data_IF_251216466081
#
_entry.id   IF_251216466081
#
_cell.length_a   1.000
_cell.length_b   1.000
_cell.length_c   1.000
_cell.angle_alpha   90.00
_cell.angle_beta   90.00
_cell.angle_gamma   90.00
#
_symmetry.space_group_name_H-M   'P 1'
#
loop_
_entity.id
_entity.type
_entity.pdbx_description
1 polymer ?
#
# COMPACT_ATOMS: atom_id res chain seq x y z
N UNK A 1 57.62 -38.57 -21.69
CA UNK A 1 58.19 -36.85 -21.59
C UNK A 1 57.93 -36.51 -23.15
N UNK A 2 56.22 -36.43 -23.15
CA UNK A 2 56.05 -34.16 -23.64
C UNK A 2 54.55 -34.62 -23.96
N UNK A 3 54.07 -33.12 -23.46
CA UNK A 3 52.80 -33.12 -23.06
C UNK A 3 52.19 -32.58 -24.10
N UNK A 4 50.68 -33.10 -24.00
CA UNK A 4 50.00 -32.27 -25.14
C UNK A 4 48.38 -31.93 -24.19
N UNK A 5 48.60 -30.75 -23.90
CA UNK A 5 47.20 -30.06 -22.50
C UNK A 5 46.65 -29.58 -23.63
N UNK A 6 45.79 -29.74 -24.39
CA UNK A 6 44.16 -29.43 -25.07
C UNK A 6 43.72 -28.27 -24.01
N UNK A 7 43.67 -27.27 -24.29
CA UNK A 7 43.18 -26.53 -24.35
C UNK A 7 41.88 -26.20 -24.46
N UNK A 8 40.72 -26.30 -23.69
CA UNK A 8 39.10 -26.01 -24.27
C UNK A 8 39.15 -24.82 -23.17
N UNK A 9 39.15 -23.57 -24.16
CA UNK A 9 38.52 -22.46 -23.94
C UNK A 9 36.63 -22.01 -23.94
N UNK A 10 35.59 -22.31 -23.25
CA UNK A 10 34.30 -21.94 -23.91
C UNK A 10 34.00 -20.75 -23.33
N UNK A 11 33.84 -20.05 -24.24
CA UNK A 11 33.28 -18.53 -23.94
C UNK A 11 32.53 -18.84 -23.01
N UNK A 12 32.11 -17.76 -22.12
CA UNK A 12 31.03 -17.40 -21.63
C UNK A 12 30.72 -16.59 -22.29
N UNK A 13 29.48 -16.60 -22.62
CA UNK A 13 28.11 -16.04 -23.50
C UNK A 13 27.65 -15.05 -21.79
N UNK A 14 27.97 -13.77 -21.52
CA UNK A 14 27.04 -12.94 -20.67
C UNK A 14 26.12 -13.01 -20.55
N UNK A 15 25.38 -13.14 -19.81
CA UNK A 15 23.83 -12.59 -19.84
C UNK A 15 23.67 -11.52 -19.41
N UNK A 16 22.87 -10.83 -19.99
CA UNK A 16 22.77 -9.04 -20.24
C UNK A 16 22.72 -8.48 -18.61
N UNK A 17 22.97 -8.00 -18.31
CA UNK A 17 22.67 -7.62 -16.59
C UNK A 17 20.91 -7.52 -16.35
N UNK A 18 20.68 -8.13 -15.39
CA UNK A 18 19.20 -8.21 -15.20
C UNK A 18 18.75 -7.11 -14.96
N UNK A 19 17.49 -6.69 -15.25
CA UNK A 19 17.29 -5.10 -15.11
C UNK A 19 16.74 -4.75 -13.69
N UNK A 20 16.90 -4.13 -12.93
CA UNK A 20 16.95 -4.07 -11.53
C UNK A 20 15.67 -4.03 -10.94
N UNK A 21 14.99 -5.14 -10.73
CA UNK A 21 14.16 -5.84 -9.76
C UNK A 21 12.50 -4.86 -9.51
N UNK A 22 11.75 -4.75 -10.53
CA UNK A 22 10.54 -3.88 -10.40
C UNK A 22 10.06 -3.44 -8.89
N UNK A 23 10.07 -2.37 -8.81
CA UNK A 23 9.76 -1.74 -7.26
C UNK A 23 8.59 -2.97 -6.89
N UNK A 24 8.26 -3.34 -5.89
CA UNK A 24 7.36 -4.02 -5.54
C UNK A 24 6.49 -3.08 -4.76
N UNK A 25 4.66 -3.42 -4.62
CA UNK A 25 3.48 -2.42 -4.37
C UNK A 25 4.13 -2.22 -2.47
N UNK A 26 4.41 -1.09 -2.26
CA UNK A 26 4.35 -0.84 -0.74
C UNK A 26 3.08 -0.96 0.24
N UNK A 27 3.30 -1.93 1.28
CA UNK A 27 1.85 -2.22 1.54
C UNK A 27 2.11 -2.10 3.65
N UNK A 28 0.88 -2.19 4.39
CA UNK A 28 0.90 -2.80 5.17
C UNK A 28 0.34 -3.89 5.88
N UNK A 29 0.93 -5.35 6.23
CA UNK A 29 0.13 -6.10 6.76
C UNK A 29 -0.46 -6.18 7.81
N UNK A 30 -1.35 -6.70 8.54
CA UNK A 30 -2.10 -7.17 9.67
C UNK A 30 -1.93 -8.60 9.67
N UNK A 31 -1.26 -8.92 10.34
CA UNK A 31 -1.67 -10.80 10.88
C UNK A 31 -2.60 -10.76 12.01
N UNK A 32 -2.89 -12.44 12.36
CA UNK A 32 -3.85 -12.53 12.89
C UNK A 32 -3.70 -12.54 14.13
N UNK A 33 -2.24 -12.28 15.23
CA UNK A 33 -1.55 -12.23 16.45
C UNK A 33 -1.80 -10.54 16.23
N UNK A 34 -2.27 -9.70 15.38
CA UNK A 34 -2.21 -8.43 15.62
C UNK A 34 -0.98 -7.53 15.43
N UNK A 35 0.17 -8.01 15.11
CA UNK A 35 1.67 -7.81 14.32
C UNK A 35 1.05 -7.12 13.38
N UNK A 36 1.58 -6.12 13.38
CA UNK A 36 1.98 -5.20 11.96
C UNK A 36 3.40 -4.98 11.22
N UNK A 37 3.55 -5.46 9.56
CA UNK A 37 4.34 -5.47 8.75
C UNK A 37 4.33 -4.14 7.75
N UNK A 38 5.24 -3.37 7.43
CA UNK A 38 5.70 -2.74 6.48
C UNK A 38 6.79 -3.14 4.95
N UNK A 39 5.95 -3.90 4.11
CA UNK A 39 6.93 -4.40 3.29
C UNK A 39 6.28 -3.87 1.84
N UNK A 40 7.40 -4.61 0.53
CA UNK A 40 6.79 -4.45 -0.59
C UNK A 40 6.15 -5.91 -1.05
N UNK A 41 4.78 -5.68 -1.88
CA UNK A 41 4.56 -6.61 -2.18
C UNK A 41 5.20 -7.01 -4.03
N UNK A 42 5.82 -8.35 -4.38
CA UNK A 42 6.24 -8.40 -5.27
C UNK A 42 6.06 -9.03 -6.54
N UNK A 43 4.52 -9.57 -6.12
CA UNK A 43 3.47 -9.77 -7.31
C UNK A 43 2.54 -9.19 -8.14
N UNK A 44 2.68 -8.99 -9.48
CA UNK A 44 2.33 -7.90 -9.80
C UNK A 44 0.81 -8.10 -10.46
N UNK A 45 0.18 -8.91 -10.10
CA UNK A 45 -1.55 -9.15 -10.10
C UNK A 45 -1.90 -10.04 -8.69
N UNK A 46 -2.97 -9.58 -8.69
CA UNK A 46 -3.81 -10.73 -7.93
C UNK A 46 -4.60 -11.84 -8.43
N UNK A 47 -4.86 -13.06 -8.61
CA UNK A 47 -5.30 -13.63 -9.36
C UNK A 47 -6.47 -14.24 -7.77
N UNK A 48 -8.03 -14.44 -8.14
CA UNK A 48 -8.97 -14.82 -7.50
C UNK A 48 -10.25 -15.07 -8.37
N UNK A 49 -11.00 -16.30 -8.04
CA UNK A 49 -12.15 -16.60 -8.60
C UNK A 49 -13.15 -15.76 -7.35
N UNK A 50 -14.59 -15.55 -7.90
CA UNK A 50 -15.23 -14.82 -7.90
C UNK A 50 -16.64 -15.52 -8.42
N UNK A 51 -17.78 -15.46 -7.85
CA UNK A 51 -18.86 -16.22 -8.21
C UNK A 51 -19.03 -15.76 -9.90
N UNK A 52 -18.61 -14.44 -10.55
CA UNK A 52 -18.78 -14.51 -11.99
C UNK A 52 -17.81 -14.95 -12.88
N UNK A 53 -16.71 -15.33 -12.20
CA UNK A 53 -15.33 -16.13 -12.62
C UNK A 53 -14.24 -15.62 -12.35
N UNK A 54 -13.19 -16.07 -13.01
CA UNK A 54 -11.94 -15.57 -12.82
C UNK A 54 -11.61 -14.28 -12.94
N UNK A 55 -10.84 -13.52 -11.99
CA UNK A 55 -10.56 -11.67 -11.89
C UNK A 55 -9.28 -12.19 -11.73
N UNK A 56 -8.44 -10.53 -12.59
CA UNK A 56 -7.28 -10.67 -12.30
C UNK A 56 -7.12 -9.07 -11.92
N UNK A 57 -6.81 -9.05 -10.55
CA UNK A 57 -6.20 -7.37 -10.51
C UNK A 57 -5.23 -6.90 -10.50
N UNK A 58 -4.62 -5.73 -11.10
CA UNK A 58 -3.45 -5.40 -10.67
C UNK A 58 -2.96 -5.12 -9.50
N UNK A 59 -1.82 -5.64 -8.73
CA UNK A 59 -1.50 -5.11 -7.50
C UNK A 59 -1.80 -3.71 -6.99
N UNK A 60 -1.18 -2.86 -8.15
CA UNK A 60 -0.50 -1.43 -7.85
C UNK A 60 -2.61 -0.72 -8.10
N UNK A 61 -3.84 -1.47 -8.03
CA UNK A 61 -5.05 -0.87 -8.17
C UNK A 61 -5.61 -1.18 -6.99
N UNK A 62 -4.74 -2.29 -6.13
CA UNK A 62 -5.36 -2.93 -5.00
C UNK A 62 -5.35 -1.59 -3.57
N UNK A 63 -6.02 -1.13 -3.35
CA UNK A 63 -6.15 -0.28 -2.12
C UNK A 63 -6.29 -1.22 -0.83
N UNK A 64 -7.41 -2.13 -0.66
CA UNK A 64 -7.10 -2.95 0.38
C UNK A 64 -7.63 -4.07 0.39
N UNK A 65 -7.25 -5.27 1.35
CA UNK A 65 -8.03 -6.32 0.93
C UNK A 65 -7.96 -7.21 2.25
N UNK A 66 -9.56 -7.51 2.66
CA UNK A 66 -9.97 -8.30 3.71
C UNK A 66 -9.36 -9.70 3.16
N UNK A 67 -8.76 -10.57 4.64
CA UNK A 67 -8.45 -11.51 4.06
C UNK A 67 -9.79 -12.86 4.51
N UNK A 68 -10.26 -13.52 4.03
CA UNK A 68 -11.11 -14.69 4.65
C UNK A 68 -10.26 -15.29 5.66
N UNK A 69 -10.91 -16.07 6.47
CA UNK A 69 -10.16 -17.03 7.33
C UNK A 69 -9.65 -18.37 6.39
N UNK A 70 -8.75 -18.32 6.69
CA UNK A 70 -7.84 -19.93 6.17
C UNK A 70 -7.43 -20.41 7.13
N UNK A 71 -7.54 -21.85 7.50
CA UNK A 71 -7.62 -22.69 8.45
C UNK A 71 -6.01 -23.13 7.40
N UNK A 72 -4.80 -22.94 7.89
CA UNK A 72 -3.85 -24.36 7.51
C UNK A 72 -4.52 -26.06 7.95
N UNK A 73 -4.48 -26.91 6.98
CA UNK A 73 -5.10 -28.19 6.87
C UNK A 73 -4.56 -28.83 7.93
N UNK A 74 -3.27 -28.49 8.68
CA UNK A 74 -2.71 -29.57 9.50
C UNK A 74 -4.21 -28.87 11.03
N UNK A 75 -3.85 -27.48 11.25
CA UNK A 75 -4.74 -27.04 12.45
C UNK A 75 -6.24 -27.24 11.70
N UNK A 76 -7.29 -27.48 10.70
CA UNK A 76 -8.25 -27.68 10.73
C UNK A 76 -8.45 -29.26 11.22
N UNK A 77 -7.90 -30.07 10.52
CA UNK A 77 -7.87 -31.61 11.51
C UNK A 77 -7.74 -31.69 12.73
N UNK A 78 -7.01 -30.80 13.38
CA UNK A 78 -6.80 -30.81 14.82
C UNK A 78 -8.21 -30.33 15.46
N UNK A 79 -8.44 -29.10 14.93
CA UNK A 79 -10.20 -28.34 15.39
C UNK A 79 -10.95 -29.92 15.27
N UNK A 80 -11.10 -30.45 13.76
CA UNK A 80 -12.12 -31.30 13.57
C UNK A 80 -12.20 -32.77 13.92
N UNK A 81 -10.59 -32.68 15.05
CA UNK A 81 -10.60 -34.52 15.68
C UNK A 81 -10.89 -33.70 16.98
N UNK A 82 -10.96 -32.37 17.63
CA UNK A 82 -11.52 -31.86 19.08
C UNK A 82 -12.89 -31.78 18.66
N UNK A 83 -13.40 -31.24 17.77
CA UNK A 83 -14.92 -31.06 17.39
C UNK A 83 -15.89 -33.27 17.55
N UNK A 84 -14.83 -33.83 16.72
CA UNK A 84 -16.01 -35.37 17.54
C UNK A 84 -15.56 -35.76 18.75
N UNK A 85 -14.28 -35.37 19.20
CA UNK A 85 -14.11 -35.92 20.92
C UNK A 85 -15.11 -34.52 21.61
N UNK A 86 -15.61 -34.04 21.38
CA UNK A 86 -16.72 -33.57 21.92
C UNK A 86 -17.69 -34.14 23.02
N UNK A 87 -18.20 -35.44 22.10
CA UNK A 87 -19.19 -36.46 22.68
C UNK A 87 -18.44 -37.69 22.83
N UNK A 88 -16.92 -37.60 22.78
CA UNK A 88 -16.26 -38.83 23.08
C UNK A 88 -16.55 -39.62 24.72
N UNK A 89 -17.14 -41.02 24.77
CA UNK A 89 -17.60 -41.58 26.03
C UNK A 89 -16.97 -41.32 27.21
N UNK A 90 -15.22 -40.62 27.33
CA UNK A 90 -14.25 -41.04 28.01
C UNK A 90 -14.02 -39.40 28.46
N UNK A 91 -14.80 -38.63 29.43
CA UNK A 91 -14.60 -37.59 30.06
C UNK A 91 -13.10 -36.91 29.99
N UNK A 92 -12.05 -37.95 30.12
CA UNK A 92 -10.51 -37.14 30.09
C UNK A 92 -10.33 -36.41 28.82
N UNK A 93 -10.51 -37.43 27.63
CA UNK A 93 -10.99 -36.99 25.80
C UNK A 93 -11.93 -35.93 25.58
N UNK A 94 -13.13 -35.37 26.29
CA UNK A 94 -13.80 -34.08 26.40
C UNK A 94 -13.06 -33.21 26.84
N UNK A 95 -12.58 -32.95 28.06
CA UNK A 95 -12.50 -32.24 28.55
C UNK A 95 -10.72 -31.66 27.79
N UNK A 96 -9.84 -32.62 27.51
CA UNK A 96 -8.91 -32.38 26.29
C UNK A 96 -9.06 -31.51 25.23
N UNK A 97 -10.08 -32.26 24.55
CA UNK A 97 -10.83 -31.68 23.76
C UNK A 97 -11.38 -30.26 23.95
N UNK A 98 -12.04 -30.01 24.77
CA UNK A 98 -12.89 -28.19 25.42
C UNK A 98 -11.44 -27.50 25.28
N UNK A 99 -10.44 -27.86 26.16
CA UNK A 99 -9.32 -27.07 26.27
C UNK A 99 -8.55 -26.79 24.80
N UNK A 100 -8.38 -27.65 24.05
CA UNK A 100 -7.72 -27.80 22.42
C UNK A 100 -8.66 -26.80 21.64
N UNK A 101 -9.62 -26.84 21.74
CA UNK A 101 -10.72 -25.93 20.91
C UNK A 101 -10.76 -24.66 21.66
N UNK A 102 -10.38 -24.31 22.90
CA UNK A 102 -9.72 -23.00 23.51
C UNK A 102 -8.79 -22.46 22.79
N UNK A 103 -8.23 -23.28 22.78
CA UNK A 103 -6.47 -23.03 22.90
C UNK A 103 -6.14 -22.12 21.02
N UNK A 104 -7.42 -22.87 20.32
CA UNK A 104 -7.34 -22.02 18.96
C UNK A 104 -8.35 -21.02 18.75
N UNK A 105 -8.97 -20.52 19.81
CA UNK A 105 -9.41 -18.99 19.67
C UNK A 105 -10.21 -19.11 18.70
N UNK A 106 -10.41 -18.32 17.45
CA UNK A 106 -11.48 -17.63 16.51
C UNK A 106 -11.08 -18.32 15.36
N UNK A 107 -10.06 -19.31 15.52
CA UNK A 107 -9.83 -20.86 14.24
C UNK A 107 -11.10 -21.54 14.85
N UNK A 108 -11.17 -21.99 15.64
CA UNK A 108 -12.38 -23.14 16.33
C UNK A 108 -13.81 -22.58 15.80
N UNK A 109 -14.01 -20.88 15.91
CA UNK A 109 -15.43 -20.50 16.00
C UNK A 109 -16.09 -21.25 14.78
N UNK A 110 -15.89 -21.03 13.71
CA UNK A 110 -16.76 -20.98 12.48
C UNK A 110 -16.92 -22.71 12.81
N UNK A 111 -15.91 -23.55 13.59
CA UNK A 111 -15.96 -25.01 13.64
C UNK A 111 -17.55 -25.53 14.38
N UNK A 112 -16.95 -24.62 15.70
CA UNK A 112 -18.31 -24.23 16.95
C UNK A 112 -19.06 -24.31 16.70
N UNK A 113 -19.86 -23.16 15.58
CA UNK A 113 -20.79 -22.34 14.96
C UNK A 113 -21.86 -23.61 14.62
N UNK A 114 -20.92 -24.86 13.40
CA UNK A 114 -21.83 -25.56 12.91
C UNK A 114 -22.11 -26.70 13.81
N UNK A 115 -20.91 -27.30 14.64
CA UNK A 115 -21.17 -28.53 15.79
C UNK A 115 -22.41 -28.35 16.91
N UNK A 116 -22.72 -26.64 16.70
CA UNK A 116 -23.62 -26.48 17.97
C UNK A 116 -25.05 -26.27 17.21
N UNK A 117 -25.14 -26.29 15.56
CA UNK A 117 -26.18 -26.36 15.01
C UNK A 117 -26.63 -27.72 14.70
N UNK A 118 -25.54 -28.63 14.49
CA UNK A 118 -25.88 -29.81 14.01
C UNK A 118 -25.28 -31.08 14.20
N UNK A 119 -24.71 -30.68 15.78
CA UNK A 119 -23.58 -31.81 16.36
C UNK A 119 -24.82 -32.73 17.10
N UNK A 120 -24.48 -33.38 17.52
CA UNK A 120 -25.07 -34.42 18.92
C UNK A 120 -25.74 -33.42 20.58
N UNK A 121 -26.48 -33.80 20.95
CA UNK A 121 -27.02 -33.06 22.12
C UNK A 121 -25.88 -32.84 22.85
N UNK A 122 -24.78 -33.64 23.44
CA UNK A 122 -23.86 -33.55 24.45
C UNK A 122 -22.79 -32.26 23.57
N UNK A 123 -22.85 -32.22 22.32
CA UNK A 123 -21.67 -31.85 21.29
C UNK A 123 -21.73 -30.59 21.15
N UNK A 124 -23.56 -30.33 21.12
CA UNK A 124 -24.00 -28.91 21.09
C UNK A 124 -23.93 -28.79 22.23
N UNK A 125 -24.32 -29.00 23.04
CA UNK A 125 -24.41 -28.34 24.80
C UNK A 125 -22.98 -27.39 24.83
N UNK A 126 -21.91 -28.82 24.66
CA UNK A 126 -20.31 -28.18 24.76
C UNK A 126 -19.76 -26.83 24.17
N UNK A 127 -20.09 -27.24 22.84
CA UNK A 127 -20.09 -26.09 21.35
C UNK A 127 -20.63 -24.59 21.96
N UNK A 128 -22.04 -24.86 22.27
CA UNK A 128 -22.15 -23.72 23.02
C UNK A 128 -21.70 -22.68 24.46
N UNK A 129 -21.62 -23.83 25.00
CA UNK A 129 -20.56 -23.33 26.41
C UNK A 129 -18.93 -22.88 25.70
N UNK A 130 -18.63 -23.48 24.93
CA UNK A 130 -17.18 -22.96 24.61
C UNK A 130 -17.55 -21.40 23.68
N UNK A 131 -18.96 -21.45 22.78
CA UNK A 131 -18.71 -20.16 22.24
C UNK A 131 -19.05 -19.01 22.82
N UNK A 132 -19.78 -19.25 23.79
CA UNK A 132 -19.78 -18.50 24.69
C UNK A 132 -18.70 -17.54 25.86
N UNK A 133 -17.79 -18.62 26.11
CA UNK A 133 -16.46 -18.35 26.71
C UNK A 133 -15.47 -17.76 25.74
N UNK A 134 -16.12 -18.01 24.23
CA UNK A 134 -15.40 -17.45 23.33
C UNK A 134 -15.78 -16.30 23.28
N UNK A 135 -16.93 -15.62 23.16
CA UNK A 135 -17.42 -14.60 22.66
C UNK A 135 -17.02 -13.50 24.18
N UNK A 136 -17.16 -13.82 25.24
CA UNK A 136 -16.88 -12.97 26.17
C UNK A 136 -14.69 -13.10 26.42
N UNK A 137 -14.21 -13.16 25.79
CA UNK A 137 -12.89 -13.13 25.76
C UNK A 137 -12.69 -12.08 23.93
N UNK A 138 -13.44 -12.83 23.17
CA UNK A 138 -12.92 -12.21 22.01
C UNK A 138 -13.51 -10.75 21.73
N UNK A 139 -13.21 -9.44 21.21
CA UNK A 139 -13.94 -8.99 20.35
C UNK A 139 -14.75 -9.32 19.15
N UNK A 140 -15.73 -8.56 19.21
CA UNK A 140 -16.81 -9.48 18.41
C UNK A 140 -16.13 -9.19 16.64
N UNK A 141 -15.57 -8.13 16.35
CA UNK A 141 -14.48 -7.91 15.10
C UNK A 141 -14.26 -9.69 14.97
N UNK A 142 -12.91 -10.24 15.58
CA UNK A 142 -12.47 -11.28 15.71
C UNK A 142 -13.48 -12.83 14.87
N UNK A 143 -14.49 -12.62 15.57
CA UNK A 143 -15.47 -13.45 15.39
C UNK A 143 -16.43 -13.41 14.40
N UNK A 144 -16.45 -12.27 13.27
CA UNK A 144 -16.75 -12.21 12.21
C UNK A 144 -16.61 -13.57 10.90
N UNK A 145 -17.26 -14.52 11.16
CA UNK A 145 -17.05 -15.32 10.40
C UNK A 145 -16.96 -14.87 8.57
N UNK A 146 -16.28 -15.07 7.64
CA UNK A 146 -16.72 -14.20 6.10
C UNK A 146 -15.76 -15.42 4.97
N UNK A 147 -16.64 -15.63 4.47
CA UNK A 147 -16.77 -17.28 3.36
C UNK A 147 -15.35 -16.28 2.71
N UNK A 148 -15.68 -14.95 1.69
CA UNK A 148 -14.49 -14.25 0.88
C UNK A 148 -13.84 -13.75 1.46
N UNK A 149 -12.60 -13.73 0.38
CA UNK A 149 -11.97 -12.35 0.73
C UNK A 149 -12.74 -10.77 -0.52
N UNK A 150 -12.30 -9.73 0.25
CA UNK A 150 -13.24 -8.39 -0.23
C UNK A 150 -11.59 -7.52 -0.60
N UNK A 151 -11.52 -7.97 -1.74
CA UNK A 151 -10.61 -6.89 -2.17
C UNK A 151 -11.36 -5.28 -2.96
N UNK A 152 -10.68 -4.30 -2.63
CA UNK A 152 -11.13 -3.34 -2.53
C UNK A 152 -10.11 -2.72 -3.45
N UNK A 153 -10.24 -2.14 -5.12
CA UNK A 153 -9.32 -1.89 -5.85
C UNK A 153 -10.26 -0.70 -6.93
N UNK A 154 -9.40 0.52 -7.05
CA UNK A 154 -10.21 1.55 -7.44
C UNK A 154 -11.17 1.85 -6.21
N UNK A 155 -12.75 2.30 -7.32
CA UNK A 155 -13.86 2.52 -6.88
C UNK A 155 -14.81 1.01 -6.65
N UNK A 156 -13.95 -0.18 -6.97
CA UNK A 156 -14.75 -1.23 -6.99
C UNK A 156 -14.24 -2.46 -5.89
N UNK A 157 -15.61 -3.07 -5.25
CA UNK A 157 -15.09 -4.06 -4.67
C UNK A 157 -15.52 -5.76 -4.90
N UNK A 158 -14.52 -6.25 -5.09
CA UNK A 158 -14.51 -7.09 -5.57
C UNK A 158 -14.52 -8.29 -4.60
N UNK A 159 -15.67 -9.62 -3.91
CA UNK A 159 -15.82 -10.76 -3.26
C UNK A 159 -15.70 -11.96 -4.14
N UNK A 160 -14.68 -12.81 -3.02
CA UNK A 160 -13.89 -14.16 -4.22
C UNK A 160 -12.91 -14.80 -3.04
N UNK A 161 -12.40 -15.60 -3.68
CA UNK A 161 -11.28 -16.16 -3.32
C UNK A 161 -10.17 -16.50 -4.45
N UNK A 162 -8.78 -15.79 -2.84
CA UNK A 162 -7.78 -15.43 -4.02
C UNK A 162 -7.15 -16.92 -3.75
N UNK A 163 -6.72 -17.03 -5.35
CA UNK A 163 -6.07 -18.40 -5.50
C UNK A 163 -4.78 -19.29 -4.99
N UNK A 164 -4.02 -17.83 -4.80
CA UNK A 164 -2.75 -17.88 -3.70
C UNK A 164 -2.32 -18.54 -2.81
N UNK A 165 -1.50 -19.14 -2.40
CA UNK A 165 -1.95 -19.13 -0.87
C UNK A 165 -0.82 -18.21 0.14
N UNK A 166 0.13 -17.78 -0.85
CA UNK A 166 1.19 -17.10 -0.01
C UNK A 166 1.64 -15.46 -0.74
N UNK A 167 1.71 -14.63 -0.36
CA UNK A 167 2.63 -13.61 -0.97
C UNK A 167 4.10 -13.78 -0.95
N UNK A 168 4.27 -13.21 -2.50
CA UNK A 168 5.86 -12.45 -2.42
C UNK A 168 6.47 -11.54 -1.71
N UNK A 169 6.61 -11.21 -0.95
CA UNK A 169 7.30 -9.84 -0.58
C UNK A 169 8.67 -9.86 -0.43
N UNK A 170 8.85 -8.16 -0.39
CA UNK A 170 10.49 -7.72 -0.10
C UNK A 170 10.43 -6.67 1.27
N UNK A 171 11.00 -7.05 2.06
CA UNK A 171 11.45 -6.34 3.16
C UNK A 171 12.85 -5.94 3.46
N UNK A 172 12.52 -4.99 4.16
CA UNK A 172 13.90 -4.36 4.02
C UNK A 172 15.57 -4.86 5.01
N UNK A 173 14.98 -5.53 5.85
CA UNK A 173 15.90 -6.12 6.67
C UNK A 173 16.61 -7.40 6.03
N UNK A 174 15.54 -8.10 5.64
CA UNK A 174 15.71 -9.93 5.23
C UNK A 174 15.86 -10.16 3.94
N UNK A 175 15.33 -9.06 2.85
CA UNK A 175 15.06 -9.33 1.19
C UNK A 175 14.15 -10.15 1.07
N UNK A 176 14.10 -10.77 0.34
CA UNK A 176 12.40 -11.90 -0.03
C UNK A 176 12.47 -12.81 0.64
N UNK A 177 11.00 -12.51 0.59
CA UNK A 177 10.53 -13.85 1.84
C UNK A 177 8.76 -13.93 1.06
N UNK A 178 8.24 -15.45 2.16
CA UNK A 178 6.95 -15.86 1.38
C UNK A 178 6.50 -15.39 2.57
N UNK A 179 4.65 -15.34 2.87
CA UNK A 179 4.27 -14.90 3.49
C UNK A 179 2.47 -15.78 3.40
N UNK A 180 2.42 -16.58 4.26
CA UNK A 180 1.26 -17.10 4.14
C UNK A 180 0.44 -16.32 4.44
N UNK A 181 -0.97 -16.22 3.27
CA UNK A 181 -2.16 -15.50 3.47
C UNK A 181 -3.25 -16.19 4.50
N UNK A 182 -3.02 -16.96 5.11
CA UNK A 182 -3.53 -17.37 6.72
C UNK A 182 -3.16 -17.12 7.28
N UNK A 183 -2.11 -16.04 7.95
CA UNK A 183 -1.48 -15.73 8.51
C UNK A 183 -1.89 -15.00 8.54
N UNK A 184 -3.05 -13.89 7.69
CA UNK A 184 -3.00 -12.22 7.34
C UNK A 184 -4.74 -12.51 7.20
N UNK A 185 -4.92 -10.96 7.97
CA UNK A 185 -6.36 -10.62 8.63
C UNK A 185 -6.41 -9.22 7.29
N UNK A 186 -5.58 -8.40 7.31
CA UNK A 186 -5.83 -7.12 6.24
C UNK A 186 -4.15 -6.90 5.59
N UNK A 187 -4.61 -6.29 4.47
CA UNK A 187 -3.81 -5.78 3.72
C UNK A 187 -3.86 -4.29 2.92
N UNK A 188 -3.20 -3.30 3.49
CA UNK A 188 -3.59 -1.98 3.10
C UNK A 188 -2.65 -1.65 2.42
N UNK A 189 -2.77 -0.80 1.42
CA UNK A 189 -1.51 -0.55 0.27
C UNK A 189 -1.34 1.08 1.23
N UNK A 190 0.33 0.82 0.81
CA UNK A 190 1.16 2.00 1.30
C UNK A 190 1.08 3.14 -0.05
N UNK A 191 0.96 2.20 -1.08
CA UNK A 191 1.11 3.11 -2.56
C UNK A 191 -0.02 3.51 -2.67
N UNK A 192 -0.72 4.16 -2.01
CA UNK A 192 -1.99 5.15 -2.50
C UNK A 192 -1.04 5.85 -3.86
N UNK A 193 -1.35 5.65 -5.04
CA UNK A 193 -1.67 6.55 -5.87
C UNK A 193 -1.24 5.90 -7.35
N UNK A 194 -1.86 5.91 -8.40
CA UNK A 194 -1.39 6.25 -9.64
C UNK A 194 -0.08 7.18 -10.00
N UNK A 195 0.92 6.87 -11.19
CA UNK A 195 1.46 8.14 -11.17
C UNK A 195 0.67 9.12 -11.98
N UNK A 196 0.78 10.36 -12.02
CA UNK A 196 -0.21 11.27 -12.22
C UNK A 196 1.04 12.61 -13.12
N UNK A 197 1.01 12.81 -14.23
CA UNK A 197 1.74 14.43 -14.85
C UNK A 197 1.29 15.07 -14.91
N UNK A 198 1.51 16.29 -14.61
CA UNK A 198 0.55 17.47 -14.75
C UNK A 198 1.99 18.67 -15.32
N UNK A 199 1.49 19.17 -16.30
CA UNK A 199 1.93 20.34 -16.56
C UNK A 199 1.82 21.74 -15.79
N UNK A 200 2.79 22.78 -15.17
CA UNK A 200 1.69 23.80 -14.51
C UNK A 200 2.96 25.21 -15.32
N UNK A 201 1.97 25.60 -15.90
CA UNK A 201 2.43 26.91 -17.11
C UNK A 201 2.64 28.12 -15.79
N UNK A 202 3.78 28.44 -16.12
CA UNK A 202 4.20 30.16 -15.26
C UNK A 202 3.35 31.04 -15.58
N UNK A 203 2.72 31.51 -16.52
CA UNK A 203 2.15 32.71 -17.17
C UNK A 203 0.48 32.00 -16.26
N UNK A 204 0.41 31.38 -15.66
CA UNK A 204 -0.97 30.92 -14.79
C UNK A 204 -0.76 30.50 -13.47
N UNK A 205 0.20 29.98 -13.22
CA UNK A 205 -0.05 29.39 -11.61
C UNK A 205 1.26 29.97 -10.87
N UNK A 206 2.11 30.90 -12.06
CA UNK A 206 3.34 31.70 -10.60
C UNK A 206 2.90 33.15 -10.59
N UNK A 207 1.65 33.33 -10.46
CA UNK A 207 0.61 34.88 -10.65
C UNK A 207 0.52 35.15 -9.06
N UNK A 208 0.81 36.73 -8.74
CA UNK A 208 0.63 37.23 -7.52
C UNK A 208 -0.92 36.96 -6.68
N UNK A 209 -1.59 36.50 -8.05
CA UNK A 209 -3.26 35.77 -7.10
C UNK A 209 -3.54 34.96 -6.48
N UNK A 210 -2.50 34.08 -6.36
CA UNK A 210 -2.38 32.54 -6.32
C UNK A 210 -2.83 31.60 -6.65
N UNK A 211 -2.99 31.61 -7.64
CA UNK A 211 -3.61 30.63 -8.66
C UNK A 211 -3.38 28.96 -8.34
N UNK A 212 -3.91 28.45 -8.04
CA UNK A 212 -3.81 26.93 -7.63
C UNK A 212 -4.26 26.11 -8.49
N UNK A 213 -3.42 24.87 -9.41
CA UNK A 213 -3.68 24.27 -10.04
C UNK A 213 -4.57 23.26 -9.29
N UNK A 214 -5.61 22.61 -9.64
CA UNK A 214 -6.18 21.38 -9.19
C UNK A 214 -5.97 20.05 -9.70
N UNK A 215 -5.15 19.24 -9.08
CA UNK A 215 -4.36 17.87 -9.48
C UNK A 215 -5.61 16.95 -9.49
N UNK A 216 -6.92 17.16 -8.80
CA UNK A 216 -7.99 15.93 -8.98
C UNK A 216 -7.46 15.13 -7.99
N UNK A 217 -6.68 14.66 -7.46
CA UNK A 217 -5.96 13.74 -6.72
C UNK A 217 -5.93 13.92 -5.23
N UNK A 218 -6.72 12.71 -4.80
CA UNK A 218 -7.55 12.94 -3.48
C UNK A 218 -6.50 11.93 -2.21
N UNK A 219 -6.07 12.65 -1.09
CA UNK A 219 -4.91 11.90 -0.39
C UNK A 219 -5.44 12.03 1.06
N UNK A 220 -5.34 11.19 2.00
CA UNK A 220 -5.89 10.80 2.94
C UNK A 220 -4.71 11.25 3.72
N UNK A 221 -4.68 11.62 5.21
CA UNK A 221 -3.85 11.93 6.33
C UNK A 221 -2.98 10.92 6.47
N UNK A 222 -1.35 11.25 6.94
CA UNK A 222 -0.69 9.54 6.61
C UNK A 222 -0.43 9.28 5.84
N UNK A 223 -1.17 9.47 4.64
CA UNK A 223 -0.55 8.55 3.20
C UNK A 223 0.65 9.20 2.56
N UNK A 224 1.30 8.09 1.74
CA UNK A 224 2.59 8.71 1.31
C UNK A 224 2.52 9.45 -0.08
N UNK A 225 2.98 10.66 -0.12
CA UNK A 225 3.25 11.50 -1.15
C UNK A 225 4.74 11.88 -2.11
N UNK A 226 4.20 10.95 -3.05
CA UNK A 226 5.74 11.78 -3.89
C UNK A 226 5.51 12.82 -5.15
N UNK A 227 6.77 13.68 -5.14
CA UNK A 227 6.62 14.61 -5.88
C UNK A 227 7.96 14.44 -6.83
N UNK A 228 7.75 14.61 -8.00
CA UNK A 228 9.13 14.75 -9.09
C UNK A 228 9.14 16.02 -9.93
N UNK A 229 9.33 17.10 -9.98
CA UNK A 229 9.11 17.98 -10.78
C UNK A 229 10.54 18.70 -11.84
N UNK A 230 10.12 18.67 -12.89
CA UNK A 230 11.23 19.58 -13.79
C UNK A 230 11.04 20.51 -14.62
N UNK A 231 11.85 21.13 -15.55
CA UNK A 231 11.25 22.64 -16.26
C UNK A 231 11.92 23.53 -15.77
N UNK A 232 11.69 24.68 -16.27
CA UNK A 232 12.39 26.18 -16.19
C UNK A 232 11.10 27.09 -15.99
N UNK A 233 11.24 27.98 -15.30
CA UNK A 233 10.23 29.68 -15.30
C UNK A 233 11.07 30.71 -15.11
N UNK A 234 10.86 31.06 -16.33
CA UNK A 234 11.83 32.65 -16.24
C UNK A 234 10.40 33.63 -15.51
N UNK A 235 11.09 34.00 -14.18
CA UNK A 235 9.95 34.96 -13.08
C UNK A 235 10.72 36.40 -13.59
N UNK A 236 11.13 36.81 -14.62
CA UNK A 236 11.19 38.05 -15.22
C UNK A 236 11.62 37.73 -16.37
N UNK A 237 11.01 37.52 -17.70
CA UNK A 237 10.61 37.58 -19.07
C UNK A 237 11.56 39.31 -19.50
N UNK A 238 11.03 40.39 -19.09
CA UNK A 238 11.49 41.55 -19.12
C UNK A 238 13.23 41.18 -19.60
N UNK A 239 13.76 40.75 -19.08
CA UNK A 239 14.93 40.29 -19.20
C UNK A 239 14.64 38.97 -19.53
N UNK A 240 15.24 38.15 -20.58
CA UNK A 240 14.86 36.90 -20.94
C UNK A 240 15.97 36.01 -20.48
N UNK A 241 15.78 35.18 -20.17
CA UNK A 241 16.66 34.10 -19.33
C UNK A 241 17.39 34.36 -18.49
N UNK A 242 17.40 35.44 -17.98
CA UNK A 242 18.27 35.84 -16.46
C UNK A 242 17.80 35.15 -15.84
N UNK A 243 16.73 35.52 -15.34
CA UNK A 243 15.66 35.09 -14.06
C UNK A 243 15.10 33.42 -14.24
N UNK A 244 16.08 32.71 -14.66
CA UNK A 244 15.16 31.10 -14.75
C UNK A 244 15.47 30.79 -13.34
N UNK A 245 14.22 29.68 -13.22
CA UNK A 245 14.24 29.13 -12.01
C UNK A 245 13.79 27.60 -12.16
N UNK A 246 14.40 26.81 -11.23
CA UNK A 246 14.09 25.01 -11.20
C UNK A 246 12.62 24.94 -10.63
N UNK A 247 12.10 24.30 -10.54
CA UNK A 247 10.83 23.87 -9.19
C UNK A 247 11.59 24.03 -7.99
N UNK A 248 12.74 23.62 -7.90
CA UNK A 248 13.23 23.89 -6.30
C UNK A 248 13.78 25.76 -5.90
N UNK A 249 13.02 26.85 -6.59
CA UNK A 249 13.72 27.69 -6.69
C UNK A 249 15.17 28.32 -7.61
N UNK A 250 15.68 28.92 -7.60
CA UNK A 250 16.64 29.88 -7.84
C UNK A 250 18.02 29.05 -7.76
N UNK A 251 18.77 28.67 -9.08
CA UNK A 251 20.13 28.27 -8.86
C UNK A 251 21.45 29.53 -8.92
N UNK A 252 21.00 30.12 -9.22
CA UNK A 252 21.84 31.52 -9.37
C UNK A 252 21.39 32.83 -10.02
N UNK A 253 20.84 33.89 -9.73
CA UNK A 253 20.89 35.09 -10.58
C UNK A 253 21.93 36.11 -9.77
N UNK A 254 22.76 36.96 -11.09
CA UNK A 254 23.68 37.73 -10.88
C UNK A 254 23.63 38.89 -10.60
N UNK A 255 23.46 39.64 -9.01
CA UNK A 255 23.04 40.72 -8.68
C UNK A 255 23.26 40.85 -7.04
N UNK A 256 23.60 42.23 -7.11
CA UNK A 256 23.47 42.90 -5.58
C UNK A 256 23.10 42.01 -4.45
N UNK A 257 24.35 41.61 -3.07
CA UNK A 257 23.65 40.95 -2.60
C UNK A 257 22.89 41.56 -1.63
N UNK A 258 22.53 43.26 -1.42
CA UNK A 258 22.13 44.30 -0.76
C UNK A 258 20.40 44.02 -1.03
N UNK A 259 19.78 43.47 -1.76
CA UNK A 259 18.51 43.73 -2.42
C UNK A 259 17.78 41.95 -2.14
N UNK A 260 17.53 41.81 -0.95
CA UNK A 260 16.89 40.22 -0.57
C UNK A 260 15.79 40.13 -1.66
N UNK A 261 15.92 39.65 -2.61
CA UNK A 261 14.70 39.25 -3.62
C UNK A 261 14.15 38.00 -2.77
N UNK A 262 13.25 37.66 -3.08
CA UNK A 262 11.88 36.61 -2.53
C UNK A 262 12.90 35.32 -2.99
N UNK A 263 13.48 34.56 -1.99
CA UNK A 263 14.23 33.47 -1.95
C UNK A 263 13.98 32.36 -2.76
N UNK A 264 12.44 32.22 -2.44
CA UNK A 264 11.44 31.52 -2.85
C UNK A 264 10.83 31.30 -4.29
N UNK A 265 10.70 32.89 -4.95
CA UNK A 265 10.41 32.91 -6.25
C UNK A 265 10.43 31.71 -7.17
N UNK A 266 9.39 30.90 -8.11
CA UNK A 266 10.05 30.15 -9.35
C UNK A 266 9.86 28.55 -8.50
N UNK A 267 9.78 28.81 -6.99
CA UNK A 267 9.53 26.84 -6.30
C UNK A 267 8.07 26.36 -6.83
N UNK A 268 8.04 25.35 -6.61
CA UNK A 268 7.16 24.70 -6.72
C UNK A 268 6.74 24.05 -5.36
N UNK A 269 5.46 24.62 -4.99
CA UNK A 269 4.84 24.39 -3.70
C UNK A 269 3.15 23.47 -4.10
N UNK A 270 3.02 22.95 -2.67
CA UNK A 270 2.01 22.05 -2.67
C UNK A 270 1.08 22.47 -1.61
N UNK A 271 -0.40 21.91 -1.46
CA UNK A 271 -0.99 22.37 -0.20
C UNK A 271 -1.98 20.91 -0.60
N UNK A 272 -2.82 20.37 0.35
CA UNK A 272 -3.91 19.15 0.84
C UNK A 272 -5.18 19.93 1.73
N UNK A 273 -5.98 19.80 0.51
CA UNK A 273 -7.14 20.50 1.19
C UNK A 273 -7.48 21.99 0.90
N UNK A 274 -8.57 22.39 1.00
CA UNK A 274 -8.32 23.95 0.90
C UNK A 274 -8.44 24.77 1.25
N UNK A 275 -8.17 24.46 2.73
CA UNK A 275 -7.51 25.14 3.94
C UNK A 275 -6.49 24.68 4.10
N UNK A 276 -5.80 23.27 3.72
CA UNK A 276 -3.94 23.26 3.86
C UNK A 276 -3.49 24.31 3.95
N UNK A 277 -2.30 23.58 4.73
CA UNK A 277 -1.17 24.14 4.78
C UNK A 277 -0.61 24.79 4.10
N UNK A 278 0.53 25.63 3.28
CA UNK A 278 1.26 25.69 2.28
C UNK A 278 2.41 24.83 2.78
N UNK A 279 3.22 23.81 2.09
CA UNK A 279 4.21 23.27 2.04
C UNK A 279 5.03 23.49 0.87
N UNK A 280 6.87 23.06 0.88
CA UNK A 280 7.64 23.39 -0.53
C UNK A 280 7.58 21.77 -0.90
N UNK A 281 7.56 21.87 -2.28
CA UNK A 281 7.53 20.33 -3.04
C UNK A 281 9.47 20.02 -3.55
N UNK A 282 9.26 21.72 -4.56
CA UNK A 282 10.96 21.60 -4.89
C UNK A 282 10.92 20.53 -6.10
N UNK A 283 12.39 20.33 -6.27
CA UNK A 283 12.30 19.50 -7.58
C UNK A 283 11.73 17.94 -7.27
N UNK A 284 11.84 17.40 -5.99
CA UNK A 284 11.44 16.50 -5.65
C UNK A 284 11.25 16.50 -4.06
N UNK A 285 10.18 15.73 -4.02
CA UNK A 285 9.69 15.03 -2.34
C UNK A 285 8.76 14.02 -2.59
N UNK A 286 9.73 13.63 -0.73
CA UNK A 286 8.81 12.08 -0.65
C UNK A 286 8.45 12.41 0.95
N UNK A 287 7.27 12.14 1.64
CA UNK A 287 6.59 12.75 2.28
C UNK A 287 5.55 11.89 2.87
N UNK A 288 4.48 12.76 3.52
CA UNK A 288 3.39 11.94 3.96
C UNK A 288 2.29 13.18 4.11
N UNK A 289 1.08 12.75 3.21
CA UNK A 289 -0.26 13.96 3.60
C UNK A 289 0.01 14.34 5.05
N UNK A 290 0.05 15.63 4.87
CA UNK A 290 -0.50 16.32 6.25
C UNK A 290 -1.61 16.40 6.94
N UNK A 291 -2.61 16.29 5.75
CA UNK A 291 -3.95 16.13 6.21
C UNK A 291 -4.99 15.40 4.97
N UNK A 292 -6.10 15.23 5.02
CA UNK A 292 -7.00 14.88 4.26
C UNK A 292 -7.63 15.82 3.04
N UNK A 293 -7.41 15.35 1.50
CA UNK A 293 -8.10 16.31 0.92
C UNK A 293 -7.81 16.47 -0.45
N UNK A 294 -7.98 17.03 -1.16
CA UNK A 294 -7.43 17.60 -2.71
C UNK A 294 -5.77 17.61 -2.96
N UNK A 295 -4.92 17.54 -3.47
CA UNK A 295 -3.86 17.95 -3.77
C UNK A 295 -4.24 19.27 -4.80
N UNK A 296 -3.48 20.57 -4.33
CA UNK A 296 -2.86 21.48 -5.39
C UNK A 296 -2.09 21.96 -5.29
N UNK A 297 -1.08 22.75 -6.06
CA UNK A 297 0.23 22.97 -6.78
C UNK A 297 -0.03 24.13 -7.24
N UNK A 298 1.10 25.13 -6.83
CA UNK A 298 1.39 26.59 -7.34
C UNK A 298 2.97 26.51 -7.61
N UNK A 299 3.20 27.47 -8.39
CA UNK A 299 4.39 28.37 -8.29
C UNK A 299 4.31 29.27 -7.48
N UNK A 300 5.45 29.63 -7.17
CA UNK A 300 6.26 30.52 -5.81
C UNK A 300 5.69 32.00 -7.08
N UNK A 301 5.29 33.14 -7.29
CA UNK A 301 5.21 34.04 -7.91
C UNK A 301 6.66 34.86 -7.96
N UNK A 302 6.37 35.60 -9.10
CA UNK A 302 7.46 36.64 -9.83
C UNK A 302 7.55 37.94 -8.35
N UNK A 303 8.93 38.20 -7.76
CA UNK A 303 8.79 39.54 -6.55
C UNK A 303 8.81 40.62 -7.68
N UNK A 304 8.45 40.80 -8.76
CA UNK A 304 8.34 41.76 -10.16
C UNK A 304 7.09 42.56 -10.44
N UNK A 305 5.91 41.84 -9.79
CA UNK A 305 4.97 41.74 -10.72
C UNK A 305 4.71 41.73 -11.87
N UNK A 306 5.36 40.93 -12.44
CA UNK A 306 5.01 40.37 -14.29
C UNK A 306 4.53 39.29 -14.21
N UNK A 307 4.16 38.78 -15.75
CA UNK A 307 3.75 37.57 -15.43
C UNK A 307 4.95 36.71 -15.83
N UNK A 308 5.12 35.52 -15.60
CA UNK A 308 6.34 34.24 -15.53
C UNK A 308 5.96 33.61 -17.06
N UNK A 309 6.85 33.13 -17.94
CA UNK A 309 6.82 32.19 -18.55
C UNK A 309 7.56 31.52 -18.70
N UNK A 310 7.64 30.26 -19.03
CA UNK A 310 8.00 28.56 -19.51
C UNK A 310 6.71 27.75 -18.45
N UNK A 311 7.57 26.84 -17.81
CA UNK A 311 6.74 25.44 -17.40
C UNK A 311 7.58 24.45 -16.59
N UNK A 312 6.59 23.73 -15.64
CA UNK A 312 6.70 22.72 -14.42
C UNK A 312 6.34 21.52 -15.15
N UNK A 313 6.68 20.19 -15.47
CA UNK A 313 6.69 19.17 -15.73
C UNK A 313 6.32 18.47 -14.31
N UNK A 314 5.24 17.92 -13.63
CA UNK A 314 5.53 17.65 -11.98
C UNK A 314 4.90 16.24 -12.33
N UNK A 315 5.26 14.77 -11.83
CA UNK A 315 4.88 14.35 -11.51
C UNK A 315 4.80 13.74 -10.29
N UNK A 316 3.44 12.81 -9.81
CA UNK A 316 2.86 13.16 -8.59
C UNK A 316 2.60 11.50 -8.18
N UNK A 317 3.36 10.75 -7.21
CA UNK A 317 2.56 9.67 -7.46
C UNK A 317 2.43 9.62 -5.66
N UNK A 318 0.91 9.07 -5.60
CA UNK A 318 0.39 8.76 -4.26
C UNK A 318 -1.25 9.38 -4.78
N UNK A 319 -2.13 9.63 -3.83
CA UNK A 319 -3.63 10.05 -3.91
C UNK A 319 -4.27 8.93 -4.80
N UNK A 320 -5.73 9.16 -4.56
CA UNK A 320 -6.70 8.15 -5.44
C UNK A 320 -6.93 9.04 -6.63
N UNK A 321 -6.96 8.84 -7.69
CA UNK A 321 -8.26 9.48 -8.97
C UNK A 321 -9.52 9.85 -8.49
N UNK A 322 -10.36 11.31 -8.98
CA UNK A 322 -11.47 11.31 -8.51
C UNK A 322 -12.39 10.27 -9.05
#
# INVERSE_FOLDING_TARGET
MNAALLLIAAQMIGQPPKSPPEPGVGVELRFRDNSLMKLSVLDAKLEMTTEYGKLSIPFVEIRRIEFRMRLPEDVRKQIDTAIANLGHSQFKVREAAMSDLQGFQERAYPALLRAAATGSPEVRKRAEDLLTKLRDKLPEERLKVRDNDLVHAGESMFAGKIESAVFVVRTRQFGEAKIPLAELTNLVSMAAGAESTFTLAGNQYALPQKAWFDTKLEFVSGSALRVSASGEVDVYPSQPNVYVCSPKGRVRWGGDPGRQMNPEAGVLVGKIGMNGSEFVLGEKYDGTASGAGRLYLRIVESPWNVIPTGEYKVRVTGGSPP
#
